data_IF_207354318204
#
_entry.id   IF_207354318204
#
_cell.length_a   1.000
_cell.length_b   1.000
_cell.length_c   1.000
_cell.angle_alpha   90.00
_cell.angle_beta   90.00
_cell.angle_gamma   90.00
#
_symmetry.space_group_name_H-M   'P 1'
#
loop_
_entity.id
_entity.type
_entity.pdbx_description
1 polymer ?
#
# COMPACT_ATOMS: atom_id res chain seq x y z
N UNK A 1 24.98 -7.82 -59.44
CA UNK A 1 24.18 -6.29 -59.80
C UNK A 1 23.62 -5.65 -61.03
N UNK A 2 22.30 -5.68 -60.75
CA UNK A 2 21.47 -4.73 -61.04
C UNK A 2 20.23 -3.94 -60.84
N UNK A 3 20.26 -2.79 -60.96
CA UNK A 3 19.50 -1.43 -59.90
C UNK A 3 18.02 -2.06 -60.04
N UNK A 4 17.55 -1.72 -58.97
CA UNK A 4 15.80 -1.55 -59.07
C UNK A 4 15.42 -0.07 -59.24
N UNK A 5 14.30 0.19 -59.55
CA UNK A 5 14.15 1.61 -60.40
C UNK A 5 13.88 2.91 -59.18
N UNK A 6 14.03 4.35 -59.80
CA UNK A 6 13.67 4.92 -58.61
C UNK A 6 12.54 5.61 -58.74
N UNK A 7 12.10 5.91 -57.21
CA UNK A 7 10.37 6.49 -57.53
C UNK A 7 10.72 8.04 -56.63
N UNK A 8 10.66 9.01 -57.87
CA UNK A 8 10.25 10.70 -57.25
C UNK A 8 9.20 10.45 -57.30
N UNK A 9 8.48 11.08 -56.31
CA UNK A 9 7.31 11.79 -55.72
C UNK A 9 7.55 12.25 -54.00
N UNK A 10 7.00 13.41 -53.90
CA UNK A 10 7.36 14.07 -52.50
C UNK A 10 5.52 14.09 -52.41
N UNK A 11 5.62 13.51 -51.08
CA UNK A 11 4.11 13.50 -50.84
C UNK A 11 3.91 14.65 -49.96
N UNK A 12 2.67 15.17 -49.72
CA UNK A 12 2.24 16.51 -49.71
C UNK A 12 2.57 16.94 -47.87
N UNK A 13 2.79 17.82 -47.75
CA UNK A 13 3.32 18.56 -46.49
C UNK A 13 2.30 18.64 -45.53
N UNK A 14 1.66 18.52 -44.71
CA UNK A 14 0.80 18.45 -43.63
C UNK A 14 0.28 19.70 -42.89
N UNK A 15 -0.87 19.99 -43.29
CA UNK A 15 -1.25 21.17 -42.39
C UNK A 15 -1.35 21.47 -41.62
N UNK A 16 -1.07 20.35 -40.43
CA UNK A 16 -0.90 20.39 -38.97
C UNK A 16 0.29 21.11 -38.86
N UNK A 17 1.28 20.72 -39.74
CA UNK A 17 2.92 21.71 -39.12
C UNK A 17 2.79 23.35 -39.23
N UNK A 18 1.52 24.17 -39.44
CA UNK A 18 1.50 25.78 -39.68
C UNK A 18 1.35 26.32 -37.80
N UNK A 19 0.38 25.28 -37.36
CA UNK A 19 -0.07 25.98 -35.89
C UNK A 19 0.49 25.74 -34.38
N UNK A 20 1.51 24.83 -34.80
CA UNK A 20 2.53 24.54 -33.13
C UNK A 20 3.54 24.12 -33.25
N UNK A 21 4.20 25.14 -34.48
CA UNK A 21 5.80 24.83 -34.67
C UNK A 21 6.48 23.46 -34.82
N UNK A 22 7.46 23.16 -34.93
CA UNK A 22 8.03 21.70 -35.37
C UNK A 22 7.73 20.96 -33.55
N UNK A 23 6.66 20.01 -34.20
CA UNK A 23 5.93 19.13 -33.03
C UNK A 23 7.95 18.86 -32.60
N UNK A 24 8.17 18.60 -31.36
CA UNK A 24 8.94 17.56 -30.75
C UNK A 24 8.76 16.15 -30.74
N UNK A 25 9.60 15.43 -31.53
CA UNK A 25 9.36 13.94 -31.65
C UNK A 25 9.16 13.32 -30.41
N UNK A 26 7.49 12.99 -30.35
CA UNK A 26 7.09 12.26 -29.62
C UNK A 26 5.75 12.60 -28.69
N UNK A 27 6.04 14.39 -27.91
CA UNK A 27 4.57 14.89 -27.45
C UNK A 27 3.89 15.08 -27.91
N UNK A 28 2.35 14.34 -28.02
CA UNK A 28 1.39 14.89 -29.23
C UNK A 28 0.33 15.10 -27.79
N UNK A 29 0.64 15.66 -26.88
CA UNK A 29 -0.71 16.09 -26.37
C UNK A 29 -1.01 17.36 -26.33
N UNK A 30 -0.74 18.22 -26.92
CA UNK A 30 -1.11 19.24 -27.72
C UNK A 30 -1.15 20.60 -26.78
N UNK A 31 -1.38 21.82 -27.11
CA UNK A 31 -1.08 22.94 -26.28
C UNK A 31 -1.79 22.65 -25.11
N UNK A 32 -2.49 22.50 -24.75
CA UNK A 32 -3.18 22.32 -23.48
C UNK A 32 -3.00 21.87 -21.94
N UNK A 33 -1.92 21.12 -22.50
CA UNK A 33 -1.33 19.84 -22.04
C UNK A 33 0.63 20.29 -21.79
N UNK A 34 0.74 21.49 -22.79
CA UNK A 34 2.11 21.42 -22.84
C UNK A 34 3.54 21.49 -21.30
N UNK A 35 2.00 22.27 -20.71
CA UNK A 35 3.06 22.46 -19.03
C UNK A 35 2.50 21.65 -18.44
N UNK A 36 1.95 20.52 -18.03
CA UNK A 36 1.34 20.08 -17.63
C UNK A 36 2.47 18.80 -16.80
N UNK A 37 2.39 18.32 -15.49
CA UNK A 37 3.07 17.22 -15.05
C UNK A 37 2.64 15.88 -15.59
N UNK A 38 3.44 14.93 -16.61
CA UNK A 38 3.00 14.02 -17.54
C UNK A 38 3.45 12.80 -16.44
N UNK A 39 2.23 11.70 -16.79
CA UNK A 39 2.51 10.85 -15.48
C UNK A 39 1.90 9.54 -16.98
N UNK A 40 2.95 8.44 -17.29
CA UNK A 40 3.37 7.23 -18.31
C UNK A 40 2.59 6.20 -17.26
N UNK A 41 1.40 5.49 -17.62
CA UNK A 41 1.05 4.43 -17.32
C UNK A 41 2.06 3.16 -18.12
N UNK A 42 3.34 2.96 -17.49
CA UNK A 42 3.81 1.50 -18.69
C UNK A 42 3.09 0.75 -19.16
N UNK A 43 2.96 -0.22 -18.56
CA UNK A 43 2.32 -1.69 -18.55
C UNK A 43 0.53 -1.80 -17.31
N UNK A 44 0.06 -2.84 -17.82
CA UNK A 44 -1.26 -2.75 -17.25
C UNK A 44 -0.87 -3.68 -15.77
N UNK A 45 -2.01 -3.35 -15.09
CA UNK A 45 -1.89 -3.55 -13.44
C UNK A 45 -3.23 -4.63 -13.81
N UNK A 46 -3.00 -5.74 -13.76
CA UNK A 46 -3.93 -6.92 -13.79
C UNK A 46 -4.86 -6.84 -14.78
N UNK A 47 -4.37 -6.36 -16.08
CA UNK A 47 -5.31 -5.67 -17.34
C UNK A 47 -5.82 -4.28 -17.08
N UNK A 48 -5.70 -3.67 -16.07
CA UNK A 48 -6.09 -2.31 -16.08
C UNK A 48 -5.14 -1.06 -16.61
N UNK A 49 -5.09 -0.44 -18.06
CA UNK A 49 -4.25 0.10 -18.31
C UNK A 49 -3.87 1.68 -17.76
N UNK A 50 -5.35 2.12 -16.75
CA UNK A 50 -5.51 2.98 -15.82
C UNK A 50 -4.91 3.14 -14.69
N UNK A 51 -4.26 1.78 -14.27
CA UNK A 51 -3.56 1.76 -12.83
C UNK A 51 -4.99 1.50 -11.89
N UNK A 52 -6.42 1.73 -12.72
CA UNK A 52 -7.50 2.14 -11.71
C UNK A 52 -7.52 3.65 -11.11
N UNK A 53 -7.01 4.52 -11.40
CA UNK A 53 -6.73 5.92 -11.30
C UNK A 53 -6.75 7.24 -12.52
N UNK A 54 -7.56 6.63 -13.34
CA UNK A 54 -8.07 7.00 -14.69
C UNK A 54 -6.89 7.64 -15.49
N UNK A 55 -7.57 8.15 -16.84
CA UNK A 55 -6.67 8.92 -17.51
C UNK A 55 -6.94 10.32 -17.74
N UNK A 56 -5.91 11.18 -18.45
CA UNK A 56 -6.82 12.34 -18.75
C UNK A 56 -5.85 13.15 -17.39
N UNK A 57 -6.04 14.28 -17.70
CA UNK A 57 -6.92 15.30 -16.07
C UNK A 57 -7.73 15.10 -15.43
N UNK A 58 -8.53 14.63 -15.39
CA UNK A 58 -10.18 14.18 -14.92
C UNK A 58 -9.84 13.86 -13.54
N UNK A 59 -9.25 12.90 -13.24
CA UNK A 59 -8.65 11.92 -12.27
C UNK A 59 -8.30 12.83 -10.66
N UNK A 60 -7.35 13.76 -11.25
CA UNK A 60 -7.00 14.66 -10.33
C UNK A 60 -7.50 16.23 -9.80
N UNK A 61 -8.61 15.98 -10.62
CA UNK A 61 -9.66 17.04 -10.88
C UNK A 61 -11.05 16.39 -9.58
N UNK A 62 -11.31 15.20 -9.86
CA UNK A 62 -12.03 14.84 -9.38
C UNK A 62 -11.84 13.99 -8.09
N UNK A 63 -10.42 14.05 -7.31
CA UNK A 63 -9.93 13.16 -6.15
C UNK A 63 -9.94 14.53 -5.59
N UNK A 64 -9.64 15.91 -6.15
CA UNK A 64 -10.17 17.08 -5.45
C UNK A 64 -8.18 17.60 -4.98
N UNK A 65 -7.45 17.01 -6.15
CA UNK A 65 -6.14 16.99 -5.47
C UNK A 65 -5.73 18.46 -5.04
N UNK A 66 -4.97 18.66 -4.80
CA UNK A 66 -3.99 20.12 -4.19
C UNK A 66 -3.44 20.96 -5.72
N UNK A 67 -2.94 19.53 -6.63
CA UNK A 67 -2.22 20.39 -7.57
C UNK A 67 -3.28 19.27 -8.84
N UNK A 68 -4.01 20.24 -9.96
CA UNK A 68 -4.50 19.54 -11.40
C UNK A 68 -3.89 19.43 -12.43
N UNK A 69 -2.70 20.21 -12.73
CA UNK A 69 -1.83 20.09 -13.59
C UNK A 69 -1.23 19.39 -14.17
N UNK A 70 -1.53 17.91 -14.14
CA UNK A 70 -1.27 17.19 -13.97
C UNK A 70 -2.06 16.26 -15.07
N UNK A 71 -1.47 15.58 -16.19
CA UNK A 71 -2.13 14.27 -17.11
C UNK A 71 -1.13 12.78 -17.28
N UNK A 72 -2.26 12.06 -17.21
CA UNK A 72 -1.86 10.58 -16.95
C UNK A 72 -2.62 9.93 -18.36
N UNK A 73 -1.35 8.62 -19.10
CA UNK A 73 -1.97 8.39 -20.33
C UNK A 73 -0.68 7.14 -20.59
N UNK A 74 -1.60 5.91 -20.76
CA UNK A 74 -0.76 4.80 -21.08
C UNK A 74 -0.54 4.42 -22.70
N UNK A 75 -0.20 5.42 -23.49
CA UNK A 75 0.02 5.51 -24.89
C UNK A 75 1.20 6.39 -24.77
N UNK A 76 2.36 5.28 -25.13
CA UNK A 76 3.80 5.54 -25.07
C UNK A 76 3.73 6.38 -26.71
N UNK A 77 3.24 6.44 -27.53
CA UNK A 77 3.09 7.40 -28.72
C UNK A 77 2.66 8.70 -28.56
N UNK A 78 1.83 8.62 -27.49
CA UNK A 78 1.66 10.48 -26.62
C UNK A 78 2.52 10.93 -26.23
N UNK A 79 3.21 10.17 -25.60
CA UNK A 79 4.03 10.49 -24.57
C UNK A 79 5.03 9.10 -24.58
N UNK A 80 6.21 9.54 -24.80
CA UNK A 80 7.49 8.66 -24.66
C UNK A 80 8.09 8.82 -23.09
N UNK A 81 8.54 7.80 -22.64
CA UNK A 81 9.43 7.73 -21.49
C UNK A 81 10.29 8.98 -20.77
N UNK A 82 11.03 9.30 -21.90
CA UNK A 82 12.22 10.35 -22.14
C UNK A 82 11.27 11.52 -21.62
N UNK A 83 10.12 11.99 -21.19
CA UNK A 83 9.06 13.14 -21.79
C UNK A 83 8.15 12.76 -20.46
N UNK A 84 8.15 11.65 -19.85
CA UNK A 84 7.03 11.80 -18.63
C UNK A 84 7.84 12.38 -17.29
N UNK A 85 6.97 13.09 -16.79
CA UNK A 85 7.69 13.79 -15.33
C UNK A 85 7.49 12.45 -14.79
N UNK A 86 6.83 11.61 -14.50
CA UNK A 86 6.65 10.02 -14.04
C UNK A 86 6.23 9.00 -14.93
N UNK A 87 6.67 7.64 -14.36
CA UNK A 87 6.40 6.49 -15.07
C UNK A 87 6.00 5.80 -14.36
N UNK A 88 4.54 5.05 -14.46
CA UNK A 88 3.95 4.13 -13.33
C UNK A 88 3.69 2.75 -14.23
N UNK A 89 4.43 1.69 -13.40
CA UNK A 89 5.05 0.53 -13.51
C UNK A 89 4.68 -0.59 -12.42
N UNK A 90 4.11 -1.50 -13.72
CA UNK A 90 3.17 -2.91 -12.66
C UNK A 90 4.73 -3.85 -13.28
N UNK A 91 6.34 -3.42 -13.05
CA UNK A 91 7.59 -4.53 -13.34
C UNK A 91 7.63 -3.69 -14.68
N UNK A 92 9.36 -3.63 -15.24
CA UNK A 92 10.67 -3.17 -14.32
C UNK A 92 11.13 -2.43 -15.21
N UNK A 93 12.11 -1.44 -15.03
CA UNK A 93 12.91 -0.83 -15.57
C UNK A 93 14.35 -0.74 -15.58
N UNK A 94 15.65 -0.45 -15.70
CA UNK A 94 16.97 -0.13 -15.45
C UNK A 94 17.16 1.36 -14.60
N UNK A 95 16.99 2.48 -15.48
CA UNK A 95 16.66 3.92 -14.85
C UNK A 95 16.15 4.29 -14.22
N UNK A 96 15.33 4.10 -13.44
CA UNK A 96 14.39 4.74 -12.16
C UNK A 96 14.84 4.60 -11.04
N UNK A 97 14.05 5.85 -10.37
CA UNK A 97 14.32 6.26 -8.46
C UNK A 97 13.38 4.41 -8.23
N UNK A 98 13.78 3.39 -7.68
CA UNK A 98 12.55 3.02 -6.63
C UNK A 98 12.26 2.60 -5.46
N UNK A 99 11.03 2.58 -5.15
CA UNK A 99 10.77 2.15 -3.88
C UNK A 99 10.15 1.58 -3.43
N UNK A 100 10.24 0.59 -2.78
CA UNK A 100 9.77 -0.96 -2.26
C UNK A 100 8.79 -0.49 -1.84
N UNK A 101 7.29 -0.75 -2.29
CA UNK A 101 5.93 -0.82 -1.44
C UNK A 101 5.76 -2.40 -1.46
N UNK A 102 5.20 -3.13 -0.18
CA UNK A 102 5.34 -4.24 0.55
C UNK A 102 3.96 -3.71 1.90
N UNK A 103 2.85 -3.92 0.96
CA UNK A 103 2.00 -3.88 2.19
C UNK A 103 1.40 -5.54 2.38
N UNK A 104 2.23 -6.67 2.26
CA UNK A 104 1.98 -8.40 2.69
C UNK A 104 3.01 -8.88 3.52
N UNK A 105 2.86 -8.94 4.90
CA UNK A 105 3.77 -9.47 5.57
C UNK A 105 5.39 -10.89 4.87
N UNK A 106 6.15 -10.04 5.67
CA UNK A 106 7.32 -11.23 4.38
C UNK A 106 6.98 -12.54 4.62
N UNK A 107 6.14 -13.42 5.45
CA UNK A 107 5.56 -14.46 5.09
C UNK A 107 4.68 -14.66 4.70
N UNK A 108 3.82 -13.82 4.09
CA UNK A 108 3.01 -13.95 2.15
C UNK A 108 3.37 -13.32 1.22
N UNK A 109 4.90 -13.17 1.68
CA UNK A 109 5.66 -12.92 0.28
C UNK A 109 5.78 -14.41 -0.81
N UNK A 110 5.13 -14.84 -1.87
CA UNK A 110 5.42 -15.56 -2.01
C UNK A 110 6.90 -15.60 -2.91
N UNK A 111 7.59 -15.32 -3.29
CA UNK A 111 9.01 -14.57 -3.46
C UNK A 111 10.27 -14.44 -3.09
N UNK A 112 11.63 -15.02 -2.62
CA UNK A 112 12.31 -14.71 -2.20
C UNK A 112 13.24 -13.04 -2.28
N UNK A 113 12.57 -12.58 -1.25
CA UNK A 113 13.20 -10.76 -0.90
C UNK A 113 14.65 -11.02 -1.45
N UNK A 114 15.15 -11.43 -0.78
CA UNK A 114 17.14 -11.22 -0.99
C UNK A 114 17.28 -11.54 -2.80
N UNK A 115 16.37 -11.96 -3.82
CA UNK A 115 16.58 -11.45 -4.87
C UNK A 115 16.23 -10.34 -5.15
N UNK A 116 15.71 -9.26 -4.49
CA UNK A 116 15.63 -7.47 -4.89
C UNK A 116 16.55 -6.94 -3.31
N UNK A 117 17.70 -7.46 -3.30
CA UNK A 117 18.62 -6.86 -2.50
C UNK A 117 19.35 -5.74 -3.70
N UNK A 118 19.19 -4.27 -2.86
CA UNK A 118 20.18 -3.31 -4.02
C UNK A 118 19.03 -2.93 -5.83
N UNK A 119 17.91 -3.46 -5.25
CA UNK A 119 17.19 -3.00 -6.13
C UNK A 119 16.63 -1.69 -6.40
N UNK A 120 15.80 -1.76 -4.61
CA UNK A 120 15.15 -0.76 -4.39
C UNK A 120 16.26 0.90 -3.52
N UNK A 121 16.17 1.85 -3.97
CA UNK A 121 16.44 3.10 -3.32
C UNK A 121 16.12 3.31 -2.16
N UNK A 122 14.57 3.22 -1.89
CA UNK A 122 14.06 3.80 -0.52
C UNK A 122 13.00 2.50 -0.39
N UNK A 123 12.50 1.77 0.79
CA UNK A 123 11.52 1.52 1.71
C UNK A 123 10.70 1.87 1.80
N UNK A 124 9.19 1.05 2.05
CA UNK A 124 8.22 1.51 2.45
C UNK A 124 7.08 0.29 2.82
N UNK A 125 7.61 -0.49 4.03
CA UNK A 125 7.30 -1.68 4.42
C UNK A 125 7.26 -1.83 6.30
N UNK A 126 6.63 -3.18 6.50
CA UNK A 126 6.84 -3.01 8.40
C UNK A 126 8.19 -3.27 9.09
N UNK A 127 8.77 -3.21 8.21
CA UNK A 127 10.46 -3.79 8.29
C UNK A 127 10.70 -2.06 9.06
N UNK A 128 11.77 -2.17 10.31
CA UNK A 128 12.00 -1.46 11.02
C UNK A 128 13.39 -0.64 10.21
N UNK A 129 13.81 -1.37 9.69
CA UNK A 129 15.05 -0.57 8.74
C UNK A 129 14.23 -0.16 7.52
N UNK A 130 13.38 0.05 6.70
CA UNK A 130 12.51 0.79 6.12
C UNK A 130 12.77 2.34 5.99
N UNK A 131 12.90 2.67 4.77
CA UNK A 131 13.03 4.60 5.49
C UNK A 131 11.62 5.15 5.61
N UNK A 132 10.64 4.51 5.55
CA UNK A 132 9.49 4.51 5.91
C UNK A 132 9.02 3.67 6.58
N UNK A 133 9.15 3.27 7.81
CA UNK A 133 9.15 2.45 9.04
C UNK A 133 7.50 2.54 9.24
N UNK A 134 6.58 1.81 9.60
CA UNK A 134 5.71 2.05 10.66
C UNK A 134 6.07 1.38 12.96
N UNK A 135 6.38 2.64 13.39
CA UNK A 135 7.63 2.38 14.12
C UNK A 135 6.42 1.94 15.76
N UNK A 136 4.95 1.77 15.51
CA UNK A 136 4.06 1.57 16.66
C UNK A 136 4.22 0.23 16.97
N UNK A 137 4.71 -1.07 16.89
CA UNK A 137 4.61 -1.98 17.76
C UNK A 137 6.56 -2.07 18.75
N UNK A 138 7.24 -1.07 17.69
CA UNK A 138 8.47 -0.59 18.43
C UNK A 138 7.89 0.24 19.94
N UNK A 139 7.44 1.42 18.95
CA UNK A 139 7.15 2.31 20.65
C UNK A 139 6.19 1.62 21.26
N UNK A 140 5.56 0.53 21.08
CA UNK A 140 4.35 0.02 22.34
C UNK A 140 5.64 -0.64 23.22
N UNK A 141 7.01 -1.55 22.67
CA UNK A 141 8.11 -2.11 23.45
C UNK A 141 8.49 -1.15 24.31
N UNK A 142 8.64 -0.33 24.14
CA UNK A 142 9.30 1.09 24.93
C UNK A 142 8.43 0.86 26.51
N UNK A 143 7.12 0.79 26.37
CA UNK A 143 6.18 0.71 27.43
C UNK A 143 5.65 -0.80 27.59
N UNK A 144 5.88 -2.18 27.39
CA UNK A 144 5.04 -2.87 27.66
C UNK A 144 6.10 -3.73 27.14
N UNK A 145 6.15 -5.33 27.42
CA UNK A 145 6.49 -6.49 26.79
C UNK A 145 5.41 -6.54 25.58
N UNK A 146 5.72 -7.00 24.88
CA UNK A 146 4.96 -7.50 23.04
C UNK A 146 6.19 -8.19 22.47
N UNK A 147 5.80 -9.28 22.63
CA UNK A 147 6.01 -11.07 21.69
C UNK A 147 5.86 -10.64 20.40
N UNK A 148 7.10 -11.28 19.45
CA UNK A 148 6.79 -10.47 18.05
C UNK A 148 7.33 -12.29 17.51
N UNK A 149 5.95 -13.07 16.76
CA UNK A 149 6.67 -13.96 16.20
C UNK A 149 6.58 -14.02 14.87
N UNK A 150 7.05 -14.98 14.12
CA UNK A 150 7.40 -14.51 12.52
C UNK A 150 8.99 -14.05 12.15
N UNK A 151 9.02 -13.70 10.69
CA UNK A 151 10.04 -12.92 10.64
C UNK A 151 10.38 -11.69 11.25
N UNK A 152 10.07 -11.09 11.54
CA UNK A 152 10.22 -9.67 12.29
C UNK A 152 10.36 -9.89 13.47
N UNK A 153 10.67 -11.35 14.41
CA UNK A 153 10.90 -11.22 15.91
C UNK A 153 11.61 -12.37 16.13
N UNK A 154 11.28 -12.87 16.75
CA UNK A 154 12.88 -14.02 17.48
C UNK A 154 11.58 -15.27 17.69
N UNK A 155 10.20 -15.37 17.88
CA UNK A 155 9.52 -16.40 18.44
C UNK A 155 8.84 -16.76 16.69
N UNK A 156 8.44 -17.84 16.57
CA UNK A 156 8.25 -18.49 15.92
C UNK A 156 6.76 -19.43 15.67
N UNK A 157 6.04 -19.28 14.61
CA UNK A 157 4.75 -19.98 14.35
C UNK A 157 5.02 -20.34 12.91
N UNK A 158 4.88 -20.90 12.19
CA UNK A 158 5.12 -21.85 11.03
C UNK A 158 3.62 -22.17 10.95
N UNK A 159 3.55 -21.88 9.40
CA UNK A 159 1.78 -22.14 8.53
C UNK A 159 1.53 -23.51 8.96
N UNK A 160 2.33 -24.00 8.85
CA UNK A 160 1.87 -26.01 9.26
C UNK A 160 1.23 -26.10 10.99
N UNK A 161 1.81 -25.01 11.65
CA UNK A 161 1.61 -25.13 12.86
C UNK A 161 0.33 -24.16 13.35
N UNK A 162 -0.22 -23.50 12.59
CA UNK A 162 -1.46 -22.98 12.58
C UNK A 162 -2.17 -22.68 13.49
N UNK A 163 -2.63 -24.25 13.95
CA UNK A 163 -3.63 -24.63 15.15
C UNK A 163 -2.67 -24.47 16.38
N UNK A 164 -2.18 -24.63 16.52
CA UNK A 164 -1.33 -24.43 17.68
C UNK A 164 -0.93 -23.31 17.97
N UNK A 165 -0.87 -22.51 17.25
CA UNK A 165 -0.46 -20.87 17.09
C UNK A 165 -1.83 -20.76 17.76
N UNK A 166 -3.01 -20.86 17.00
CA UNK A 166 -4.05 -20.11 17.14
C UNK A 166 -4.48 -20.86 19.11
N UNK A 167 -4.54 -22.13 19.46
CA UNK A 167 -4.72 -22.68 20.92
C UNK A 167 -3.70 -21.82 21.39
N UNK A 168 -2.16 -21.56 21.23
CA UNK A 168 -1.48 -20.74 22.21
C UNK A 168 -2.08 -19.39 22.34
N UNK A 169 -2.75 -18.01 21.25
CA UNK A 169 -3.52 -17.40 21.76
C UNK A 169 -4.70 -17.25 22.13
N UNK A 170 -5.29 -17.98 22.52
CA UNK A 170 -5.94 -18.40 23.45
C UNK A 170 -5.92 -18.59 24.58
N UNK A 171 -4.57 -19.56 25.23
CA UNK A 171 -4.31 -19.64 26.53
C UNK A 171 -3.43 -18.58 27.23
N UNK A 172 -2.47 -18.43 26.30
CA UNK A 172 -0.96 -17.79 26.58
C UNK A 172 -0.85 -16.21 26.57
N UNK A 173 -1.88 -15.57 25.63
CA UNK A 173 -2.08 -14.03 25.78
C UNK A 173 -3.30 -13.40 25.70
N UNK A 174 -3.44 -12.16 26.19
CA UNK A 174 -4.56 -11.78 26.73
C UNK A 174 -5.12 -10.35 25.23
N UNK A 175 -3.75 -10.43 24.29
CA UNK A 175 -4.33 -9.07 23.55
C UNK A 175 -3.34 -9.82 22.11
N UNK A 176 -4.25 -9.58 21.41
CA UNK A 176 -3.47 -9.96 19.49
C UNK A 176 -3.45 -8.45 18.86
N UNK A 177 -2.40 -8.35 18.65
CA UNK A 177 -2.43 -6.88 17.76
C UNK A 177 -2.59 -6.90 16.18
N UNK A 178 -3.95 -6.73 15.57
CA UNK A 178 -4.81 -7.25 14.71
C UNK A 178 -4.30 -6.16 14.11
N UNK A 179 -3.20 -5.51 13.68
CA UNK A 179 -3.00 -3.91 12.96
C UNK A 179 -2.91 -4.51 11.48
N UNK A 180 -3.38 -3.05 10.86
CA UNK A 180 -3.31 -3.52 9.49
C UNK A 180 -2.22 -2.83 8.52
N UNK A 181 -2.59 -3.34 7.54
CA UNK A 181 -1.21 -2.72 6.65
C UNK A 181 -1.10 -1.88 6.26
N UNK A 182 -2.49 -0.82 6.15
CA UNK A 182 -2.91 0.40 5.29
C UNK A 182 -3.93 1.21 6.46
N UNK A 183 -3.97 2.32 6.38
CA UNK A 183 -4.82 3.05 6.93
C UNK A 183 -5.94 3.59 5.71
N UNK A 184 -6.89 2.79 5.76
CA UNK A 184 -8.12 3.10 4.53
C UNK A 184 -9.17 2.25 5.39
N UNK A 185 -10.16 3.25 4.91
CA UNK A 185 -11.52 3.05 5.19
C UNK A 185 -11.71 1.95 4.33
N UNK A 186 -12.66 0.92 4.99
CA UNK A 186 -12.79 -0.57 4.46
C UNK A 186 -11.98 -1.46 3.86
N UNK A 187 -10.95 -0.87 4.82
CA UNK A 187 -9.79 -2.30 4.57
C UNK A 187 -9.49 -2.47 5.77
N UNK A 188 -10.20 -4.18 6.26
CA UNK A 188 -10.33 -4.34 7.23
C UNK A 188 -10.29 -6.19 7.09
N UNK A 189 -9.34 -6.73 7.11
CA UNK A 189 -8.99 -8.19 6.97
C UNK A 189 -8.69 -9.65 7.92
N UNK A 190 -8.72 -10.44 7.58
CA UNK A 190 -8.20 -11.63 8.32
C UNK A 190 -7.65 -11.45 10.04
N UNK A 191 -6.86 -10.64 10.12
CA UNK A 191 -6.07 -10.23 11.32
C UNK A 191 -7.03 -9.83 12.03
N UNK A 192 -7.86 -8.97 12.14
CA UNK A 192 -9.07 -8.53 12.86
C UNK A 192 -10.59 -9.65 12.77
N UNK A 193 -10.65 -10.54 11.72
CA UNK A 193 -12.03 -11.59 11.74
C UNK A 193 -11.58 -12.23 12.28
N UNK A 194 -10.05 -13.49 12.18
CA UNK A 194 -9.42 -13.89 12.85
C UNK A 194 -9.71 -14.00 14.41
N UNK A 195 -8.47 -12.49 14.85
CA UNK A 195 -8.83 -12.52 16.00
C UNK A 195 -9.74 -12.48 16.70
N UNK A 196 -10.98 -12.17 16.45
CA UNK A 196 -12.64 -11.79 17.02
C UNK A 196 -13.12 -13.30 17.41
N UNK A 197 -12.87 -14.23 16.22
CA UNK A 197 -13.09 -15.68 16.53
C UNK A 197 -12.64 -16.72 18.39
N UNK A 198 -11.55 -15.63 18.39
CA UNK A 198 -10.51 -16.37 20.12
C UNK A 198 -11.00 -15.78 21.07
N UNK A 199 -10.51 -16.62 22.16
CA UNK A 199 -10.82 -15.33 23.82
C UNK A 199 -9.31 -15.12 23.85
N UNK A 200 -8.85 -13.98 22.97
CA UNK A 200 -8.48 -12.49 23.32
C UNK A 200 -8.67 -11.66 22.77
N UNK A 201 -8.26 -10.85 22.82
CA UNK A 201 -8.84 -8.99 22.61
C UNK A 201 -8.36 -8.54 21.65
N UNK A 202 -8.85 -8.22 20.28
CA UNK A 202 -7.92 -7.49 19.43
C UNK A 202 -7.81 -5.99 19.11
N UNK A 203 -6.22 -5.48 19.80
CA UNK A 203 -5.64 -4.60 19.54
C UNK A 203 -5.77 -4.33 17.72
N UNK A 204 -6.16 -3.22 17.63
CA UNK A 204 -6.83 -2.81 15.92
C UNK A 204 -5.71 -1.19 15.98
N UNK A 205 -4.94 -1.52 14.44
CA UNK A 205 -4.63 -0.46 13.69
C UNK A 205 -4.79 0.14 12.73
N UNK A 206 -6.47 0.69 12.33
CA UNK A 206 -6.92 0.16 10.86
C UNK A 206 -8.01 1.83 11.24
N UNK A 207 -8.75 1.61 9.43
CA UNK A 207 -10.11 2.82 9.91
C UNK A 207 -11.51 1.90 8.98
N UNK A 208 -12.60 2.56 9.76
CA UNK A 208 -14.15 1.47 9.07
C UNK A 208 -14.54 0.63 10.35
N UNK A 209 -13.75 0.36 11.64
CA UNK A 209 -14.07 -1.10 12.07
C UNK A 209 -15.41 -0.80 12.54
N UNK A 210 -16.48 0.35 12.85
CA UNK A 210 -17.65 0.60 12.88
C UNK A 210 -18.95 0.38 12.10
N UNK A 211 -18.37 -0.45 10.90
CA UNK A 211 -19.10 -0.86 9.50
C UNK A 211 -19.06 -2.21 9.59
N UNK A 212 -18.03 -3.02 10.57
CA UNK A 212 -18.18 -4.55 10.55
C UNK A 212 -19.14 -5.00 11.33
N UNK A 213 -20.32 -4.11 12.19
CA UNK A 213 -21.22 -4.39 12.96
C UNK A 213 -20.88 -4.91 14.28
N UNK A 214 -19.24 -5.33 14.57
CA UNK A 214 -18.63 -5.66 16.15
C UNK A 214 -18.81 -4.54 17.03
N UNK A 215 -19.24 -4.79 18.09
CA UNK A 215 -19.70 -3.70 18.99
C UNK A 215 -17.90 -2.82 19.25
N UNK A 216 -17.96 -1.92 19.38
CA UNK A 216 -16.69 -1.05 19.52
C UNK A 216 -16.29 -1.71 21.01
N UNK A 217 -16.91 -1.84 22.19
CA UNK A 217 -16.60 -2.75 23.29
C UNK A 217 -15.79 -4.36 23.19
N UNK A 218 -15.94 -4.56 21.88
CA UNK A 218 -15.15 -6.36 21.75
C UNK A 218 -14.02 -5.91 21.19
N UNK A 219 -12.86 -4.55 20.86
CA UNK A 219 -11.83 -4.70 20.66
C UNK A 219 -11.21 -3.45 20.98
N UNK A 220 -10.18 -3.45 20.99
CA UNK A 220 -9.24 -1.52 21.54
C UNK A 220 -8.28 -1.36 20.16
N UNK A 221 -8.92 0.18 19.86
CA UNK A 221 -8.49 0.71 18.54
C UNK A 221 -7.52 1.61 19.21
N UNK A 222 -6.79 1.46 18.19
CA UNK A 222 -4.86 2.60 18.65
C UNK A 222 -5.62 3.85 18.53
N UNK A 223 -6.47 3.84 17.69
CA UNK A 223 -7.03 5.21 17.53
C UNK A 223 -7.78 6.32 18.40
N UNK A 224 -7.98 5.72 19.39
CA UNK A 224 -8.83 6.33 20.74
C UNK A 224 -7.75 6.89 21.45
N UNK A 225 -6.43 6.17 21.81
CA UNK A 225 -5.70 7.18 22.33
C UNK A 225 -4.98 8.31 22.21
N UNK A 226 -4.14 9.45 22.90
CA UNK A 226 -3.47 10.13 22.65
C UNK A 226 -1.94 9.80 22.28
N UNK A 227 -1.59 8.58 22.98
CA UNK A 227 -0.50 7.99 22.63
C UNK A 227 -0.05 7.07 22.92
N UNK A 228 0.95 5.90 22.63
CA UNK A 228 1.26 5.01 22.39
C UNK A 228 1.55 4.35 24.24
N UNK A 229 2.15 5.84 24.85
CA UNK A 229 2.37 5.39 26.70
C UNK A 229 0.57 5.32 27.02
N UNK A 230 -0.18 6.00 26.58
CA UNK A 230 -1.80 5.50 27.31
C UNK A 230 -2.20 4.08 26.63
N UNK A 231 -2.23 4.41 25.74
CA UNK A 231 -2.32 2.49 25.15
C UNK A 231 -1.72 1.76 25.83
N UNK A 232 -0.79 1.37 26.28
CA UNK A 232 0.31 0.60 27.09
C UNK A 232 -0.31 0.65 28.50
N UNK A 233 -0.33 2.15 29.07
CA UNK A 233 -0.94 2.32 30.42
C UNK A 233 -2.29 1.33 30.41
N UNK A 234 -3.09 1.31 29.57
CA UNK A 234 -4.68 1.04 29.29
C UNK A 234 -4.56 -0.61 29.15
N UNK A 235 -3.26 -1.10 28.02
CA UNK A 235 -3.05 -2.68 28.37
C UNK A 235 -2.62 -3.17 29.46
N UNK A 236 -1.96 -2.69 29.84
CA UNK A 236 -1.07 -3.09 31.23
C UNK A 236 -2.52 -2.52 32.48
N UNK A 237 -3.40 -1.83 32.69
CA UNK A 237 -4.62 -1.72 33.51
C UNK A 237 -5.46 -3.60 33.28
N UNK A 238 -5.34 -3.27 32.07
CA UNK A 238 -7.00 -4.78 31.76
C UNK A 238 -6.14 -5.52 32.02
N UNK A 239 -4.62 -6.03 31.87
CA UNK A 239 -3.95 -6.78 32.36
C UNK A 239 -4.34 -7.23 34.08
N UNK A 240 -4.19 -6.01 34.54
CA UNK A 240 -3.89 -6.25 35.94
C UNK A 240 -5.18 -6.29 36.62
N UNK A 241 -6.67 -6.19 35.69
CA UNK A 241 -7.88 -6.22 36.21
C UNK A 241 -8.65 -7.16 35.06
N UNK A 242 -8.75 -8.34 35.62
CA UNK A 242 -9.65 -9.16 34.83
C UNK A 242 -11.38 -8.39 35.10
N UNK A 243 -11.68 -7.90 35.84
CA UNK A 243 -13.21 -7.62 35.15
C UNK A 243 -13.55 -6.66 34.86
N UNK A 244 -12.42 -5.73 34.20
CA UNK A 244 -12.51 -4.91 32.95
C UNK A 244 -11.95 -5.68 31.81
N UNK A 245 -10.70 -6.63 31.87
CA UNK A 245 -10.49 -7.40 30.86
C UNK A 245 -12.00 -8.22 30.33
N UNK A 246 -12.38 -8.57 31.39
CA UNK A 246 -13.73 -9.64 31.00
C UNK A 246 -14.74 -9.00 30.26
N UNK A 247 -14.96 -7.85 30.50
CA UNK A 247 -16.26 -6.98 29.79
C UNK A 247 -16.16 -6.66 28.22
N UNK A 248 -14.98 -7.03 27.95
CA UNK A 248 -14.83 -6.89 26.38
C UNK A 248 -15.49 -8.36 25.64
N UNK A 249 -15.43 -9.35 26.75
CA UNK A 249 -16.05 -10.81 26.00
C UNK A 249 -17.78 -10.44 26.44
N UNK A 250 -18.10 -10.02 27.26
CA UNK A 250 -19.25 -9.79 27.44
C UNK A 250 -19.95 -8.84 26.08
N UNK A 251 -19.44 -8.40 25.66
CA UNK A 251 -19.95 -7.44 24.71
C UNK A 251 -20.00 -8.33 23.50
N UNK A 252 -18.84 -9.02 23.18
CA UNK A 252 -18.20 -9.92 22.11
C UNK A 252 -19.55 -11.08 21.91
N UNK A 253 -20.14 -11.30 23.26
CA UNK A 253 -21.47 -12.46 22.83
C UNK A 253 -23.12 -12.21 23.29
N UNK A 254 -23.53 -10.80 23.11
CA UNK A 254 -24.04 -10.49 23.06
C UNK A 254 -25.35 -9.85 22.24
N UNK A 255 -24.11 -10.28 20.73
CA UNK A 255 -25.25 -10.23 19.47
C UNK A 255 -25.63 -11.29 18.91
#
# INVERSE_FOLDING_TARGET
MVKLPKETGEKPVDQISKINGPLEKGDFLGPKFKNFKKILYWNEVFGAKDFWLGLGQEPFIEAGCRVTECYATHDRRLLPAERADAIMWHLRSPHTFYIFWMLESAQYTYADLNTYNGVFNWTMTYRLDSDFPRPLVQALQTHMEVDIYGTCGTLICERKDEKSCREMLEKDYKFYLAFENSLCVDYITEKFFEAIKYNVVPVVYGLGYERTQIPKGAYIDVMDFASVQDLASYLLYLDSNDTAYNEYFRLKFSG
#
